data_IF_876898669161
#
_entry.id   IF_876898669161
#
_cell.length_a   1.000
_cell.length_b   1.000
_cell.length_c   1.000
_cell.angle_alpha   90.00
_cell.angle_beta   90.00
_cell.angle_gamma   90.00
#
_symmetry.space_group_name_H-M   'P 1'
#
loop_
_entity.id
_entity.type
_entity.pdbx_description
1 polymer ?
#
# COMPACT_ATOMS: atom_id res chain seq x y z
N UNK A 1 55.27 9.04 21.54
CA UNK A 1 55.95 7.86 22.48
C UNK A 1 55.95 8.62 23.70
N UNK A 2 55.14 7.83 25.08
CA UNK A 2 54.96 7.32 26.44
C UNK A 2 54.52 6.64 27.08
N UNK A 3 54.36 5.42 27.42
CA UNK A 3 53.92 4.58 27.61
C UNK A 3 53.83 4.25 29.63
N UNK A 4 53.29 4.21 30.19
CA UNK A 4 53.89 4.50 31.91
C UNK A 4 52.48 3.60 32.17
N UNK A 5 52.83 2.87 33.28
CA UNK A 5 52.45 2.25 34.53
C UNK A 5 51.46 0.43 34.10
N UNK A 6 52.49 -0.28 34.61
CA UNK A 6 52.20 -1.71 35.22
C UNK A 6 50.89 -1.87 36.45
N UNK A 7 50.61 -3.07 36.45
CA UNK A 7 50.13 -3.31 37.19
C UNK A 7 49.41 -4.79 37.69
N UNK A 8 49.93 -5.65 37.82
CA UNK A 8 49.72 -7.17 38.26
C UNK A 8 49.12 -7.59 39.38
N UNK A 9 48.02 -8.10 39.17
CA UNK A 9 47.26 -8.53 40.53
C UNK A 9 46.73 -10.08 40.18
N UNK A 10 47.27 -10.83 41.26
CA UNK A 10 47.02 -12.16 40.94
C UNK A 10 46.16 -12.61 42.19
N UNK A 11 45.15 -13.26 41.89
CA UNK A 11 44.27 -13.34 43.15
C UNK A 11 43.39 -14.98 43.02
N UNK A 12 44.10 -15.84 43.33
CA UNK A 12 43.73 -17.46 43.25
C UNK A 12 42.04 -17.48 44.45
N UNK A 13 40.91 -18.13 44.05
CA UNK A 13 40.08 -18.05 45.13
C UNK A 13 39.18 -19.47 44.41
N UNK A 14 39.28 -20.63 44.45
CA UNK A 14 38.73 -21.95 44.79
C UNK A 14 37.94 -22.01 45.29
N UNK A 15 36.34 -22.05 45.38
CA UNK A 15 35.13 -22.81 46.15
C UNK A 15 34.14 -22.96 45.26
N UNK A 16 34.26 -24.53 45.75
CA UNK A 16 33.30 -25.54 45.36
C UNK A 16 32.17 -25.50 46.61
N UNK A 17 31.03 -25.15 45.90
CA UNK A 17 29.53 -25.05 47.22
C UNK A 17 28.55 -25.53 46.40
N UNK A 18 28.08 -26.97 46.93
CA UNK A 18 27.26 -27.51 46.59
C UNK A 18 25.62 -27.53 47.04
N UNK A 19 24.35 -27.38 46.25
CA UNK A 19 23.47 -27.12 46.83
C UNK A 19 22.76 -25.89 46.15
N UNK A 20 20.99 -25.89 45.59
CA UNK A 20 20.01 -27.23 46.26
C UNK A 20 18.90 -26.64 45.36
N UNK A 21 17.83 -27.91 45.07
CA UNK A 21 16.89 -27.60 44.32
C UNK A 21 15.95 -27.06 44.81
N UNK A 22 15.25 -26.26 43.43
CA UNK A 22 13.90 -25.65 43.60
C UNK A 22 13.43 -24.21 43.72
N UNK A 23 12.93 -23.95 42.00
CA UNK A 23 12.10 -22.32 42.11
C UNK A 23 11.11 -22.66 41.06
N UNK A 24 10.31 -22.44 41.27
CA UNK A 24 8.78 -22.26 39.98
C UNK A 24 9.62 -21.26 38.61
N UNK A 25 9.28 -21.41 37.33
CA UNK A 25 9.04 -21.04 36.61
C UNK A 25 7.44 -21.30 35.97
N UNK A 26 6.59 -21.02 36.19
CA UNK A 26 5.58 -21.10 35.72
C UNK A 26 5.53 -20.63 34.09
N UNK A 27 5.79 -21.42 33.08
CA UNK A 27 5.91 -21.03 31.97
C UNK A 27 4.38 -20.51 31.68
N UNK A 28 4.47 -18.85 31.48
CA UNK A 28 3.20 -18.60 31.21
C UNK A 28 2.99 -18.65 29.60
N UNK A 29 2.15 -19.57 28.89
CA UNK A 29 1.52 -19.33 27.87
C UNK A 29 1.29 -18.05 27.64
N UNK A 30 2.18 -17.46 27.31
CA UNK A 30 2.22 -16.13 26.74
C UNK A 30 1.74 -16.42 25.47
N UNK A 31 0.27 -17.17 24.96
CA UNK A 31 0.23 -16.92 23.46
C UNK A 31 -0.18 -15.83 23.53
N UNK A 32 0.98 -14.71 22.80
CA UNK A 32 1.17 -13.68 22.06
C UNK A 32 -0.09 -14.02 21.18
N UNK A 33 -1.40 -13.28 21.12
CA UNK A 33 -2.20 -13.21 20.37
C UNK A 33 -1.73 -12.74 18.94
N UNK A 34 -1.19 -13.62 17.69
CA UNK A 34 -0.59 -13.26 16.91
C UNK A 34 -2.06 -12.20 15.86
N UNK A 35 -1.84 -10.67 16.32
CA UNK A 35 -2.50 -10.11 15.67
C UNK A 35 -2.70 -10.29 13.86
N UNK A 36 -3.36 -11.02 13.46
CA UNK A 36 -3.61 -11.21 11.90
C UNK A 36 -3.19 -10.20 11.52
N UNK A 37 -2.33 -9.94 10.23
CA UNK A 37 -2.06 -8.67 9.34
C UNK A 37 -3.20 -8.60 9.11
N UNK A 38 -3.85 -7.50 9.00
CA UNK A 38 -4.79 -6.90 7.97
C UNK A 38 -4.95 -7.23 7.17
N UNK A 39 -5.22 -7.39 5.77
CA UNK A 39 -5.32 -7.45 4.32
C UNK A 39 -6.59 -6.94 3.85
N UNK A 40 -6.56 -5.97 2.59
CA UNK A 40 -6.97 -5.43 1.69
C UNK A 40 -7.30 -6.32 0.67
N UNK A 41 -8.84 -7.12 0.94
CA UNK A 41 -9.08 -8.18 -0.36
C UNK A 41 -10.08 -7.85 -1.35
N UNK A 42 -10.00 -7.62 -2.26
CA UNK A 42 -10.72 -6.33 -3.43
C UNK A 42 -12.03 -7.30 -3.81
N UNK A 43 -13.10 -6.67 -3.89
CA UNK A 43 -14.48 -7.42 -4.07
C UNK A 43 -14.24 -8.13 -6.04
N UNK A 44 -15.11 -8.76 -5.90
CA UNK A 44 -15.26 -8.92 -7.36
C UNK A 44 -15.68 -8.14 -8.70
N UNK A 45 -16.18 -7.84 -7.70
CA UNK A 45 -16.68 -6.09 -8.55
C UNK A 45 -15.57 -5.13 -8.63
N UNK A 46 -14.83 -4.93 -7.94
CA UNK A 46 -13.71 -4.07 -7.88
C UNK A 46 -12.45 -4.70 -8.73
N UNK A 47 -12.52 -6.08 -8.66
CA UNK A 47 -11.38 -6.43 -9.76
C UNK A 47 -11.85 -6.44 -11.34
N UNK A 48 -13.99 -6.62 -11.34
CA UNK A 48 -14.24 -6.28 -12.79
C UNK A 48 -14.06 -5.10 -13.13
N UNK A 49 -14.05 -4.26 -12.50
CA UNK A 49 -14.06 -2.93 -12.37
C UNK A 49 -12.46 -2.07 -13.33
N UNK A 50 -11.31 -2.79 -12.78
CA UNK A 50 -10.45 -2.41 -12.66
C UNK A 50 -10.19 -3.27 -14.24
N UNK A 51 -10.08 -4.35 -14.30
CA UNK A 51 -10.29 -5.09 -15.80
C UNK A 51 -10.79 -4.74 -16.56
N UNK A 52 -11.90 -4.17 -16.37
CA UNK A 52 -12.84 -3.21 -18.22
C UNK A 52 -11.83 -2.35 -18.21
N UNK A 53 -11.40 -1.31 -16.80
CA UNK A 53 -10.62 -0.11 -17.46
C UNK A 53 -9.58 -0.39 -18.46
N UNK A 54 -8.73 -1.29 -17.69
CA UNK A 54 -7.54 -2.50 -18.33
C UNK A 54 -8.09 -2.19 -19.57
N UNK A 55 -8.88 -3.12 -20.13
CA UNK A 55 -9.05 -3.82 -21.35
C UNK A 55 -9.34 -2.98 -22.19
N UNK A 56 -9.90 -1.22 -22.09
CA UNK A 56 -10.50 -0.44 -22.68
C UNK A 56 -9.16 0.01 -23.45
N UNK A 57 -8.20 -0.42 -22.62
CA UNK A 57 -6.97 0.39 -24.08
C UNK A 57 -6.57 1.75 -23.86
N UNK A 58 -6.77 2.70 -22.81
CA UNK A 58 -6.64 3.96 -22.56
C UNK A 58 -4.74 4.53 -22.85
N UNK A 59 -3.88 5.47 -23.35
CA UNK A 59 -2.91 6.15 -23.19
C UNK A 59 -2.87 6.36 -22.02
N UNK A 60 -3.61 7.34 -21.47
CA UNK A 60 -3.93 7.09 -19.66
C UNK A 60 -4.58 6.07 -18.93
N UNK A 61 -3.78 4.99 -18.71
CA UNK A 61 -4.72 3.97 -18.35
C UNK A 61 -5.54 3.92 -16.58
N UNK A 62 -6.60 4.53 -16.42
CA UNK A 62 -7.36 4.46 -15.68
C UNK A 62 -7.27 4.15 -13.98
N UNK A 63 -6.73 2.24 -14.11
CA UNK A 63 -6.27 2.04 -13.36
C UNK A 63 -5.19 2.11 -12.56
N UNK A 64 -4.58 3.03 -13.31
CA UNK A 64 -3.24 3.69 -12.65
C UNK A 64 -2.92 5.09 -12.37
N UNK A 65 -2.20 5.20 -11.54
CA UNK A 65 -1.98 6.91 -10.81
C UNK A 65 -1.93 7.72 -11.75
N UNK A 66 -1.90 7.96 -13.12
CA UNK A 66 -1.46 9.02 -13.28
C UNK A 66 -2.18 10.32 -13.73
N UNK A 67 -3.63 10.21 -13.45
CA UNK A 67 -4.04 11.28 -13.54
C UNK A 67 -3.99 11.94 -12.53
N UNK A 68 -4.08 11.14 -10.86
CA UNK A 68 -3.89 11.19 -9.65
C UNK A 68 -2.95 12.05 -9.44
N UNK A 69 -1.90 11.69 -10.22
CA UNK A 69 -0.31 11.86 -10.01
C UNK A 69 -0.18 13.89 -10.40
N UNK A 70 -0.41 13.62 -11.75
CA UNK A 70 -0.78 15.02 -12.53
C UNK A 70 -1.38 16.08 -12.04
N UNK A 71 -2.61 16.04 -11.20
CA UNK A 71 -3.63 16.73 -10.91
C UNK A 71 -2.78 17.15 -9.65
N UNK A 72 -2.05 16.40 -8.89
CA UNK A 72 -0.91 16.59 -6.96
C UNK A 72 0.02 17.60 -7.97
N UNK A 73 0.62 16.97 -9.05
CA UNK A 73 1.60 18.19 -9.18
C UNK A 73 1.13 19.38 -9.88
N UNK A 74 -0.13 19.84 -10.25
CA UNK A 74 -0.45 20.50 -10.55
C UNK A 74 -1.09 21.61 -9.19
N UNK A 75 -1.74 21.27 -8.45
CA UNK A 75 -1.87 21.81 -7.04
C UNK A 75 -0.59 22.23 -6.43
N UNK A 76 0.65 21.72 -6.77
CA UNK A 76 1.94 21.84 -6.00
C UNK A 76 2.37 23.40 -6.91
N UNK A 77 1.92 23.18 -8.42
CA UNK A 77 2.31 24.40 -9.35
C UNK A 77 1.66 25.65 -8.41
N UNK A 78 0.71 25.50 -8.16
CA UNK A 78 -0.64 26.69 -7.42
C UNK A 78 0.16 27.04 -6.48
N UNK A 79 0.34 26.20 -5.64
CA UNK A 79 0.94 26.88 -4.21
C UNK A 79 2.64 27.40 -4.53
N UNK A 80 3.29 26.96 -5.50
CA UNK A 80 4.58 27.95 -6.05
C UNK A 80 3.81 29.05 -6.60
N UNK A 81 2.78 29.25 -7.25
CA UNK A 81 2.04 30.35 -7.94
C UNK A 81 2.68 30.30 -9.63
N UNK A 82 3.37 29.55 -9.75
CA UNK A 82 3.64 29.11 -11.65
C UNK A 82 2.72 28.99 -12.40
N UNK A 83 1.37 28.28 -11.77
CA UNK A 83 0.10 27.89 -12.76
C UNK A 83 -1.14 28.99 -12.19
N UNK A 84 -2.17 29.26 -12.79
CA UNK A 84 -3.09 29.90 -11.58
C UNK A 84 -4.52 28.64 -11.15
N UNK A 85 -5.34 28.67 -10.59
CA UNK A 85 -6.30 27.85 -10.35
C UNK A 85 -7.43 27.71 -11.59
N UNK A 86 -7.42 29.09 -12.64
CA UNK A 86 -8.48 28.84 -13.84
C UNK A 86 -7.78 27.79 -14.82
N UNK A 87 -6.54 28.35 -15.12
CA UNK A 87 -5.82 27.39 -16.03
C UNK A 87 -5.51 25.75 -15.69
N UNK A 88 -5.48 25.47 -14.73
CA UNK A 88 -5.32 23.90 -13.93
C UNK A 88 -6.94 23.43 -13.95
N UNK A 89 -8.00 24.35 -13.71
CA UNK A 89 -9.43 23.33 -13.74
C UNK A 89 -9.42 23.39 -15.37
N UNK A 90 -9.89 24.52 -16.20
CA UNK A 90 -9.56 24.34 -17.70
C UNK A 90 -8.88 22.73 -18.16
N UNK A 91 -7.62 23.08 -18.26
CA UNK A 91 -7.03 22.03 -18.92
C UNK A 91 -7.69 20.59 -18.16
N UNK A 92 -7.81 19.93 -16.60
CA UNK A 92 -8.29 19.34 -15.92
C UNK A 92 -9.66 18.37 -16.98
N UNK A 93 -10.80 19.71 -16.81
CA UNK A 93 -12.05 19.52 -17.70
C UNK A 93 -11.93 19.07 -18.78
N UNK A 94 -11.16 19.81 -19.80
CA UNK A 94 -10.41 18.69 -21.11
C UNK A 94 -10.40 17.68 -20.95
N UNK A 95 -9.26 17.42 -20.26
CA UNK A 95 -8.51 16.24 -19.79
C UNK A 95 -9.26 15.10 -19.52
N UNK A 96 -10.27 15.59 -18.68
CA UNK A 96 -11.19 14.37 -17.91
C UNK A 96 -12.87 14.40 -19.31
N UNK A 97 -12.74 15.19 -19.84
CA UNK A 97 -13.79 15.59 -20.79
C UNK A 97 -13.31 14.07 -22.03
N UNK A 98 -12.18 14.27 -22.27
CA UNK A 98 -11.71 13.58 -23.50
C UNK A 98 -11.42 11.60 -23.12
N UNK A 99 -11.40 11.34 -21.23
CA UNK A 99 -11.18 9.93 -20.99
C UNK A 99 -12.80 9.63 -21.06
N UNK A 100 -13.94 10.94 -20.50
CA UNK A 100 -15.37 10.04 -20.67
C UNK A 100 -15.66 9.68 -21.82
N UNK A 101 -15.33 10.97 -22.69
CA UNK A 101 -15.81 10.25 -24.34
C UNK A 101 -15.37 8.75 -24.61
N UNK A 102 -13.69 8.44 -24.32
CA UNK A 102 -13.35 7.40 -25.09
C UNK A 102 -14.13 6.06 -24.03
N UNK A 103 -14.28 6.56 -22.40
CA UNK A 103 -14.76 5.49 -21.97
C UNK A 103 -16.04 5.41 -22.18
N UNK A 104 -16.89 5.99 -23.10
CA UNK A 104 -18.01 5.92 -22.99
C UNK A 104 -18.59 5.27 -24.52
N UNK A 105 -17.39 5.09 -25.75
CA UNK A 105 -17.34 4.35 -26.30
C UNK A 105 -17.01 3.25 -26.42
N UNK A 106 -16.26 2.88 -24.92
CA UNK A 106 -15.93 1.48 -24.48
C UNK A 106 -16.82 0.91 -24.08
N UNK A 107 -17.95 1.29 -23.54
CA UNK A 107 -18.99 0.57 -21.87
C UNK A 107 -19.16 -0.58 -22.54
N UNK A 108 -19.03 -1.15 -23.78
CA UNK A 108 -19.22 -2.40 -24.03
C UNK A 108 -18.48 -3.48 -23.25
N UNK A 109 -16.66 -2.96 -23.36
CA UNK A 109 -15.94 -3.64 -22.89
C UNK A 109 -15.92 -3.86 -21.53
N UNK A 110 -16.29 -2.22 -20.28
CA UNK A 110 -16.59 -2.78 -19.14
C UNK A 110 -17.89 -3.32 -18.83
N UNK A 111 -18.97 -3.80 -19.59
CA UNK A 111 -20.38 -4.54 -19.39
C UNK A 111 -19.70 -6.03 -19.24
N UNK A 112 -19.05 -6.20 -20.36
CA UNK A 112 -18.35 -7.48 -20.59
C UNK A 112 -17.09 -8.24 -19.26
N UNK A 113 -16.67 -7.74 -19.06
CA UNK A 113 -15.81 -7.57 -17.90
C UNK A 113 -16.60 -7.80 -16.76
N UNK A 114 -17.86 -6.65 -16.07
CA UNK A 114 -18.38 -7.13 -14.86
C UNK A 114 -19.57 -8.46 -15.13
N UNK A 115 -19.36 -8.96 -16.42
CA UNK A 115 -20.52 -9.96 -16.81
C UNK A 115 -19.67 -11.68 -16.54
N UNK A 116 -18.26 -11.21 -16.88
CA UNK A 116 -17.00 -12.69 -16.77
C UNK A 116 -17.45 -12.61 -14.87
N UNK A 117 -17.06 -11.47 -14.59
CA UNK A 117 -16.49 -11.81 -12.95
C UNK A 117 -17.31 -11.58 -12.45
N UNK A 118 -18.63 -11.11 -12.33
CA UNK A 118 -19.88 -11.49 -11.12
C UNK A 118 -21.21 -12.10 -11.93
N UNK A 119 -20.97 -13.30 -11.95
CA UNK A 119 -22.03 -14.06 -11.99
C UNK A 119 -23.35 -14.10 -11.34
N UNK A 120 -24.26 -13.62 -12.22
CA UNK A 120 -25.44 -13.18 -12.15
C UNK A 120 -26.42 -11.73 -12.17
N UNK A 121 -25.17 -10.86 -13.16
CA UNK A 121 -25.53 -9.37 -13.33
C UNK A 121 -26.50 -9.68 -14.67
N UNK A 122 -26.53 -11.20 -15.49
CA UNK A 122 -27.69 -11.71 -16.50
C UNK A 122 -28.72 -11.16 -16.35
N UNK A 123 -29.10 -11.54 -14.69
CA UNK A 123 -30.92 -12.12 -14.36
C UNK A 123 -31.97 -10.47 -14.63
N UNK A 124 -31.48 -9.52 -14.91
CA UNK A 124 -32.75 -8.51 -15.14
C UNK A 124 -32.49 -7.54 -16.22
N UNK A 125 -32.25 -8.93 -17.66
CA UNK A 125 -33.15 -8.05 -18.88
C UNK A 125 -34.06 -8.75 -19.18
#
# INVERSE_FOLDING_TARGET
DDVGGRGRGRGRGRGRGRGGRGGRAGGGRGGGQQGGVQEFIPTTLGVALVKGYEDMGFEMNLSKPFLRKEMENKMRAICAGTTTKGDVVHESLDMYRDVYIRTRRGINILKASVDRYVPGARGNR
#
